data_IF_749908372029
#
_entry.id   IF_749908372029
#
_cell.length_a   1.000
_cell.length_b   1.000
_cell.length_c   1.000
_cell.angle_alpha   90.00
_cell.angle_beta   90.00
_cell.angle_gamma   90.00
#
_symmetry.space_group_name_H-M   'P 1'
#
loop_
_entity.id
_entity.type
_entity.pdbx_description
1 polymer ?
#
# COMPACT_ATOMS: atom_id res chain seq x y z
N UNK A 1 -16.13 -4.60 -8.39
CA UNK A 1 -15.24 -5.27 -8.24
C UNK A 1 -13.81 -4.38 -8.36
N UNK A 2 -13.33 -3.65 -6.74
CA UNK A 2 -12.25 -2.83 -7.71
C UNK A 2 -10.89 -4.21 -7.98
N UNK A 3 -10.58 -3.55 -9.29
CA UNK A 3 -9.86 -4.27 -9.74
C UNK A 3 -8.36 -4.03 -9.27
N UNK A 4 -7.57 -4.51 -8.38
CA UNK A 4 -6.16 -3.91 -7.75
C UNK A 4 -5.50 -4.21 -9.19
N UNK A 5 -4.72 -2.84 -9.82
CA UNK A 5 -3.85 -2.80 -10.67
C UNK A 5 -2.60 -3.43 -10.03
N UNK A 6 -2.35 -4.38 -8.93
CA UNK A 6 -1.30 -4.51 -8.24
C UNK A 6 -1.37 -5.56 -6.94
N UNK A 7 -0.48 -6.15 -6.58
CA UNK A 7 -0.57 -7.33 -5.81
C UNK A 7 0.17 -6.22 -4.47
N UNK A 8 -0.22 -7.32 -2.86
CA UNK A 8 0.82 -6.66 -2.28
C UNK A 8 0.85 -7.25 -1.72
N UNK A 9 2.37 -7.45 -0.85
CA UNK A 9 3.37 -8.02 -0.44
C UNK A 9 4.13 -8.18 0.91
N UNK A 10 3.96 -8.48 2.03
CA UNK A 10 5.13 -8.12 2.89
C UNK A 10 6.16 -8.36 2.99
N UNK A 11 7.22 -7.15 3.56
CA UNK A 11 8.78 -7.30 3.23
C UNK A 11 9.01 -7.67 4.28
N UNK A 12 9.09 -6.81 5.51
CA UNK A 12 9.21 -7.11 6.97
C UNK A 12 7.49 -6.68 7.77
N UNK A 13 8.03 -6.59 9.13
CA UNK A 13 7.03 -6.23 10.26
C UNK A 13 6.38 -5.07 9.89
N UNK A 14 7.08 -4.18 9.16
CA UNK A 14 6.98 -2.39 9.16
C UNK A 14 6.60 -2.04 8.01
N UNK A 15 6.71 -2.66 6.77
CA UNK A 15 6.71 -2.53 5.59
C UNK A 15 6.86 -3.44 4.41
N UNK A 16 5.42 -2.78 3.43
CA UNK A 16 5.01 -3.59 2.79
C UNK A 16 5.57 -3.38 1.26
N UNK A 17 5.62 -3.66 0.05
CA UNK A 17 5.72 -3.55 -1.23
C UNK A 17 4.44 -3.84 -2.15
N UNK A 18 4.18 -2.87 -2.54
CA UNK A 18 2.81 -3.16 -3.78
C UNK A 18 3.64 -2.92 -5.18
N UNK A 19 3.35 -4.01 -5.42
CA UNK A 19 4.11 -4.64 -7.25
C UNK A 19 2.98 -5.27 -8.05
N UNK A 20 3.42 -4.96 -9.40
CA UNK A 20 2.17 -5.47 -10.21
C UNK A 20 1.88 -6.58 -10.80
N UNK A 21 0.72 -7.01 -11.29
CA UNK A 21 0.44 -8.09 -11.14
C UNK A 21 1.20 -8.80 -12.05
N UNK A 22 2.14 -8.32 -13.00
CA UNK A 22 2.98 -9.67 -13.68
C UNK A 22 4.39 -9.29 -13.41
N UNK A 23 5.13 -9.69 -13.02
CA UNK A 23 6.62 -9.30 -13.54
C UNK A 23 7.06 -8.61 -14.72
N UNK A 24 8.03 -7.49 -13.98
CA UNK A 24 7.75 -5.99 -14.96
C UNK A 24 6.84 -5.50 -15.96
N UNK A 25 5.75 -5.76 -15.07
CA UNK A 25 4.29 -5.10 -15.83
C UNK A 25 4.47 -3.49 -15.67
N UNK A 26 3.54 -2.82 -16.00
CA UNK A 26 2.95 -1.81 -16.14
C UNK A 26 3.06 -0.86 -14.67
N UNK A 27 4.44 -0.23 -14.63
CA UNK A 27 4.51 0.55 -13.27
C UNK A 27 4.19 1.95 -13.32
N UNK A 28 3.41 2.94 -14.46
CA UNK A 28 2.91 3.41 -14.55
C UNK A 28 2.38 4.39 -13.24
N UNK A 29 1.24 3.81 -13.02
CA UNK A 29 0.55 4.04 -12.12
C UNK A 29 0.70 3.54 -10.18
N UNK A 30 2.14 2.86 -10.06
CA UNK A 30 2.78 2.78 -9.30
C UNK A 30 3.86 4.19 -8.72
N UNK A 31 4.18 4.67 -10.41
CA UNK A 31 4.93 5.73 -10.29
C UNK A 31 3.94 7.22 -10.19
N UNK A 32 3.02 7.48 -10.50
CA UNK A 32 2.11 8.23 -10.33
C UNK A 32 1.75 7.95 -8.74
N UNK A 33 1.01 6.93 -7.93
CA UNK A 33 1.24 7.03 -6.50
C UNK A 33 2.10 7.54 -5.78
N UNK A 34 3.87 6.85 -6.23
CA UNK A 34 4.91 7.59 -5.59
C UNK A 34 4.88 9.20 -5.81
N UNK A 35 4.66 9.85 -6.57
CA UNK A 35 4.75 11.16 -6.93
C UNK A 35 3.52 11.95 -6.22
N UNK A 36 2.44 11.28 -5.75
CA UNK A 36 1.72 12.15 -4.91
C UNK A 36 1.68 11.65 -3.14
N UNK A 37 2.65 10.15 -2.63
CA UNK A 37 2.75 10.40 -1.70
C UNK A 37 4.01 11.20 -1.49
N UNK A 38 4.92 11.34 -2.63
CA UNK A 38 6.39 11.66 -1.91
C UNK A 38 6.16 13.40 -2.10
N UNK A 39 5.77 13.86 -3.47
CA UNK A 39 5.91 15.63 -3.63
C UNK A 39 4.38 16.51 -3.31
N UNK A 40 3.25 15.47 -3.14
CA UNK A 40 2.28 16.41 -2.84
C UNK A 40 1.38 16.19 -1.27
N UNK A 41 1.89 14.69 -0.91
CA UNK A 41 1.01 14.87 0.42
C UNK A 41 2.54 14.62 1.76
N UNK A 42 3.71 14.57 1.24
CA UNK A 42 4.64 14.44 2.26
C UNK A 42 4.77 13.64 3.01
N UNK A 43 5.26 13.50 4.38
CA UNK A 43 5.23 12.60 5.54
C UNK A 43 3.83 13.20 6.51
N UNK A 44 3.35 12.21 7.03
CA UNK A 44 1.82 13.32 7.52
C UNK A 44 1.12 12.11 8.85
N UNK A 45 1.22 12.24 9.60
CA UNK A 45 0.89 11.13 10.86
C UNK A 45 -0.49 9.88 10.75
N UNK A 46 -1.38 10.34 9.63
CA UNK A 46 -2.22 10.05 8.78
C UNK A 46 -2.72 9.22 7.89
N UNK A 47 -1.70 10.02 7.56
CA UNK A 47 -1.62 8.94 5.52
C UNK A 47 -0.28 8.07 5.84
N UNK A 48 -0.25 6.77 5.55
CA UNK A 48 0.35 5.62 5.19
C UNK A 48 1.79 6.32 4.91
N UNK A 49 2.84 5.87 5.60
CA UNK A 49 4.48 6.94 5.15
C UNK A 49 4.59 6.06 3.89
N UNK A 50 5.43 7.30 2.58
CA UNK A 50 6.04 6.62 2.21
C UNK A 50 7.51 5.90 2.50
N UNK A 51 8.00 4.92 1.76
CA UNK A 51 9.45 4.28 2.41
C UNK A 51 10.48 4.25 1.35
N UNK A 52 9.72 4.05 -0.05
CA UNK A 52 10.71 3.96 -1.28
C UNK A 52 10.15 3.58 -2.66
N UNK A 53 10.78 3.67 -3.64
CA UNK A 53 10.29 3.17 -5.14
C UNK A 53 11.48 2.46 -5.62
N UNK A 54 11.26 1.63 -6.16
CA UNK A 54 12.37 0.67 -7.25
C UNK A 54 11.55 0.37 -8.50
N UNK A 55 12.73 -0.31 -9.40
CA UNK A 55 11.99 -1.30 -10.35
C UNK A 55 11.00 -2.45 -9.43
N UNK A 56 11.18 -2.91 -8.66
CA UNK A 56 10.34 -3.99 -7.96
C UNK A 56 8.98 -3.37 -7.36
N UNK A 57 8.74 -1.93 -7.22
CA UNK A 57 7.66 -1.47 -7.10
C UNK A 57 7.29 -0.58 -5.95
N UNK A 58 6.19 -0.13 -5.45
CA UNK A 58 6.47 1.06 -4.52
C UNK A 58 6.33 0.34 -2.53
N UNK A 59 7.22 0.88 -1.94
CA UNK A 59 7.71 0.39 -0.47
C UNK A 59 6.83 1.49 -0.05
N UNK A 60 5.86 0.96 1.13
CA UNK A 60 4.98 1.78 1.87
C UNK A 60 4.95 0.99 3.39
N UNK A 61 4.55 2.42 4.33
CA UNK A 61 4.61 1.69 5.86
C UNK A 61 3.96 0.91 6.39
N UNK A 62 3.67 -0.56 6.79
CA UNK A 62 2.46 -1.10 7.27
C UNK A 62 1.58 -1.17 7.99
N UNK A 63 -0.11 -1.18 7.38
CA UNK A 63 -0.82 -0.69 8.59
C UNK A 63 -1.09 -2.17 9.21
N UNK A 64 -0.95 -2.32 10.59
CA UNK A 64 -0.94 -3.59 11.36
C UNK A 64 -1.79 -4.29 11.31
N UNK A 65 -3.31 -3.70 11.78
CA UNK A 65 -4.37 -3.70 11.91
C UNK A 65 -5.19 -4.09 10.40
N UNK A 66 -4.64 -3.98 8.90
CA UNK A 66 -5.15 -4.40 8.02
C UNK A 66 -5.97 -3.04 7.53
N UNK A 67 -7.02 -3.18 6.75
CA UNK A 67 -7.80 -2.28 6.49
C UNK A 67 -9.02 -1.31 7.45
N UNK A 68 -9.79 -0.54 7.33
CA UNK A 68 -10.44 -0.08 8.48
C UNK A 68 -11.87 -0.72 8.00
N UNK A 69 -12.09 -1.70 7.18
CA UNK A 69 -13.17 -2.48 6.50
C UNK A 69 -12.90 -3.75 7.88
N UNK A 70 -11.52 -4.41 7.56
CA UNK A 70 -11.38 -5.27 8.34
C UNK A 70 -11.43 -5.34 9.84
N UNK A 71 -11.08 -3.81 10.42
CA UNK A 71 -11.39 -3.35 11.54
C UNK A 71 -12.82 -3.28 12.04
N UNK A 72 -13.67 -2.93 11.01
CA UNK A 72 -15.13 -2.73 11.17
C UNK A 72 -15.79 -3.94 11.21
N UNK A 73 -15.32 -5.20 10.59
CA UNK A 73 -16.05 -6.51 10.65
C UNK A 73 -15.73 -7.16 11.14
N UNK A 74 -14.33 -7.33 12.02
CA UNK A 74 -13.73 -7.71 13.14
C UNK A 74 -14.76 -6.99 14.40
N UNK A 75 -15.23 -6.35 14.50
CA UNK A 75 -15.69 -6.09 15.60
C UNK A 75 -16.95 -6.36 15.93
N UNK A 76 -17.76 -6.95 15.23
CA UNK A 76 -18.93 -7.77 15.12
C UNK A 76 -19.10 -8.75 16.68
N UNK A 77 -19.20 -7.99 17.63
CA UNK A 77 -19.64 -8.64 18.39
C UNK A 77 -20.67 -10.14 18.50
N UNK A 78 -19.97 -11.12 18.63
CA UNK A 78 -20.91 -12.27 18.73
C UNK A 78 -22.61 -12.11 19.06
N UNK A 79 -23.03 -12.54 18.41
CA UNK A 79 -24.88 -12.64 18.46
C UNK A 79 -25.11 -13.76 19.46
#
# INVERSE_FOLDING_TARGET
>A
ACRSSAFIGEVDGSTILKYPLKPGGDLTRLELEHKILTILVGQHPRIIGHKGFKETGLYLERAVNGTIFDCLTASDIPA
#
